data_IF_767652358506
#
_entry.id   IF_767652358506
#
_cell.length_a   1.000
_cell.length_b   1.000
_cell.length_c   1.000
_cell.angle_alpha   90.00
_cell.angle_beta   90.00
_cell.angle_gamma   90.00
#
_symmetry.space_group_name_H-M   'P 1'
#
loop_
_entity.id
_entity.type
_entity.pdbx_description
1 polymer ?
#
# COMPACT_ATOMS: atom_id res chain seq x y z
N UNK A 1 -4.34 14.92 2.13
CA UNK A 1 -3.19 15.39 1.94
C UNK A 1 -2.16 14.75 1.37
N UNK A 2 -1.02 15.13 0.74
CA UNK A 2 0.37 14.64 0.09
C UNK A 2 0.44 13.38 0.93
N UNK A 3 1.59 12.64 0.36
CA UNK A 3 2.45 11.58 1.17
C UNK A 3 3.09 11.99 1.94
N UNK A 4 2.54 11.91 3.31
CA UNK A 4 3.22 11.89 4.30
C UNK A 4 4.37 11.90 4.67
N UNK A 5 5.02 12.90 5.44
CA UNK A 5 6.03 12.84 5.70
C UNK A 5 6.81 11.78 6.42
N UNK A 6 5.44 11.30 7.16
CA UNK A 6 5.93 10.10 7.85
C UNK A 6 5.44 8.96 6.99
N UNK A 7 4.90 8.15 7.39
CA UNK A 7 4.93 6.59 6.67
C UNK A 7 3.24 5.74 6.49
N UNK A 8 2.70 6.18 5.62
CA UNK A 8 1.64 4.77 5.50
C UNK A 8 1.72 3.71 5.92
N UNK A 9 0.81 3.26 7.15
CA UNK A 9 0.93 1.92 7.76
C UNK A 9 -0.15 0.93 6.49
N UNK A 10 0.64 0.56 5.43
CA UNK A 10 -0.37 -0.70 5.00
C UNK A 10 -1.27 -1.55 5.61
N UNK A 11 -0.80 -1.82 6.37
CA UNK A 11 -2.17 -2.94 6.90
C UNK A 11 -3.21 -1.96 8.14
N UNK A 12 -3.13 -0.63 8.61
CA UNK A 12 -3.93 -0.51 8.31
C UNK A 12 -4.65 1.20 8.11
N UNK A 13 -3.94 1.24 7.34
CA UNK A 13 -4.75 2.40 6.18
C UNK A 13 -6.14 2.40 5.47
N UNK A 14 -6.71 3.46 5.62
CA UNK A 14 -8.09 3.11 4.52
C UNK A 14 -7.63 3.44 3.11
N UNK A 15 -8.71 2.86 2.41
CA UNK A 15 -8.32 3.42 1.11
C UNK A 15 -8.04 5.08 0.76
N UNK A 16 -8.35 5.45 1.00
CA UNK A 16 -8.47 6.92 0.81
C UNK A 16 -6.90 7.45 1.58
N UNK A 17 -6.56 6.81 2.68
CA UNK A 17 -5.03 7.09 2.54
C UNK A 17 -4.04 6.33 1.46
N UNK A 18 -4.28 5.20 1.45
CA UNK A 18 -3.46 4.61 0.34
C UNK A 18 -3.37 5.12 -0.36
N UNK A 19 -4.56 5.99 -1.40
CA UNK A 19 -4.19 6.41 -2.55
C UNK A 19 -3.45 8.12 -2.33
N UNK A 20 -2.78 8.15 -1.38
CA UNK A 20 -1.94 9.57 -1.48
C UNK A 20 -0.97 8.91 -1.81
N UNK A 21 -0.68 7.28 -1.81
CA UNK A 21 0.73 6.89 -2.30
C UNK A 21 1.04 7.19 -3.49
N UNK A 22 2.49 7.44 -4.33
CA UNK A 22 2.81 7.72 -5.48
C UNK A 22 1.89 6.03 -6.47
N UNK A 23 0.81 6.30 -7.16
CA UNK A 23 0.78 5.37 -8.49
C UNK A 23 0.25 3.98 -8.10
N UNK A 24 -0.90 4.75 -6.97
CA UNK A 24 -1.89 3.62 -5.97
C UNK A 24 -3.18 4.85 -6.15
N UNK A 25 -3.97 4.58 -7.00
CA UNK A 25 -5.51 5.11 -7.53
C UNK A 25 -6.18 4.15 -6.52
N UNK A 26 -7.62 4.55 -6.73
CA UNK A 26 -8.73 4.23 -6.46
C UNK A 26 -8.60 2.93 -6.17
N UNK A 27 -8.60 1.98 -7.46
CA UNK A 27 -9.02 0.68 -7.49
C UNK A 27 -7.72 -0.13 -7.02
N UNK A 28 -6.45 0.52 -7.07
CA UNK A 28 -5.38 -0.42 -6.29
C UNK A 28 -5.49 -0.24 -4.80
N UNK A 29 -5.93 0.79 -3.92
CA UNK A 29 -5.93 1.08 -2.92
C UNK A 29 -7.03 0.17 -2.28
N UNK A 30 -8.22 0.09 -3.77
CA UNK A 30 -9.43 -0.90 -2.60
C UNK A 30 -8.38 -2.20 -2.82
N UNK A 31 -7.54 -2.74 -3.46
CA UNK A 31 -7.52 -3.57 -3.96
C UNK A 31 -6.07 -4.43 -2.61
N UNK A 32 -5.66 -3.12 -2.42
CA UNK A 32 -4.54 -3.26 -0.92
C UNK A 32 -5.76 -3.65 0.37
N UNK A 33 -6.79 -3.25 -0.05
CA UNK A 33 -7.58 -3.54 1.05
C UNK A 33 -8.18 -4.86 1.38
N UNK A 34 -8.35 -5.58 -0.14
CA UNK A 34 -9.09 -6.25 -0.26
C UNK A 34 -8.37 -7.44 0.12
N UNK A 35 -7.18 -7.37 -0.54
CA UNK A 35 -5.87 -8.05 -0.23
C UNK A 35 -5.41 -8.65 0.99
N UNK A 36 -5.61 -7.39 2.22
CA UNK A 36 -4.57 -7.87 3.57
C UNK A 36 -6.53 -8.66 4.49
N UNK A 37 -7.53 -8.10 4.00
CA UNK A 37 -8.51 -8.95 4.84
C UNK A 37 -8.70 -9.93 4.07
N UNK A 38 -8.18 -10.74 2.99
CA UNK A 38 -8.56 -11.60 2.55
C UNK A 38 -7.11 -12.86 2.94
N UNK A 39 -6.14 -12.18 3.21
CA UNK A 39 -4.98 -13.44 3.10
C UNK A 39 -3.89 -12.49 4.53
N UNK A 40 -4.41 -11.83 5.33
CA UNK A 40 -4.04 -11.60 6.24
C UNK A 40 -2.94 -10.21 5.91
N UNK A 41 -2.49 -9.71 7.55
CA UNK A 41 -1.07 -8.29 7.24
C UNK A 41 -0.01 -8.57 6.58
N UNK A 42 0.44 -7.58 5.53
CA UNK A 42 1.64 -7.53 4.89
C UNK A 42 2.71 -7.61 6.37
N UNK A 43 3.97 -8.66 6.16
CA UNK A 43 4.48 -8.99 6.86
C UNK A 43 5.51 -7.72 6.93
N UNK A 44 6.16 -7.59 5.48
CA UNK A 44 6.58 -6.50 5.13
C UNK A 44 6.75 -5.90 3.68
N UNK A 45 7.23 -4.87 3.41
CA UNK A 45 6.74 -3.42 2.68
C UNK A 45 6.55 -4.45 1.49
N UNK A 46 8.17 -5.28 1.12
CA UNK A 46 7.74 -6.29 0.01
C UNK A 46 6.32 -6.90 -0.14
N UNK A 47 6.01 -7.36 0.05
CA UNK A 47 4.75 -7.81 0.76
C UNK A 47 3.11 -7.42 -0.88
N UNK A 48 3.87 -6.31 -0.26
CA UNK A 48 2.70 -5.47 -1.35
C UNK A 48 2.57 -5.75 -2.99
N UNK A 49 3.78 -6.73 -3.29
CA UNK A 49 3.52 -6.95 -4.61
C UNK A 49 2.74 -8.50 -4.89
N UNK A 50 2.21 -9.13 -3.34
CA UNK A 50 1.45 -9.69 -3.34
C UNK A 50 0.06 -9.76 -4.30
N UNK A 51 -0.55 -8.15 -4.19
CA UNK A 51 -1.66 -7.30 -5.07
C UNK A 51 -0.98 -7.15 -6.31
N UNK A 52 -2.44 -8.16 -7.11
CA UNK A 52 -2.16 -7.73 -8.22
C UNK A 52 -2.20 -6.49 -8.87
N UNK A 53 -1.22 -6.16 -9.31
CA UNK A 53 -1.08 -4.62 -10.51
C UNK A 53 -0.13 -3.83 -9.83
N UNK A 54 0.61 -4.27 -8.28
CA UNK A 54 1.50 -3.79 -7.80
C UNK A 54 2.90 -4.61 -8.01
N UNK A 55 3.35 -4.28 -8.77
CA UNK A 55 4.61 -5.06 -9.26
C UNK A 55 6.44 -4.29 -8.39
N UNK A 56 7.00 -4.87 -8.54
CA UNK A 56 8.65 -3.97 -7.55
C UNK A 56 8.45 -2.72 -8.19
N UNK A 57 8.21 -2.30 -9.64
CA UNK A 57 8.35 -0.76 -10.16
C UNK A 57 7.62 0.03 -9.20
N UNK A 58 6.61 -0.17 -8.81
CA UNK A 58 5.53 0.24 -8.18
C UNK A 58 6.03 0.29 -6.92
N UNK A 59 6.25 -0.81 -6.29
CA UNK A 59 6.66 -0.88 -5.05
C UNK A 59 8.08 -0.15 -4.77
N UNK A 60 9.12 0.10 -5.81
CA UNK A 60 9.98 0.80 -5.66
C UNK A 60 9.86 2.28 -5.49
N UNK A 61 8.66 2.86 -6.15
CA UNK A 61 8.14 4.13 -6.11
C UNK A 61 7.56 4.56 -5.13
N UNK A 62 7.19 3.62 -3.93
CA UNK A 62 6.48 4.15 -3.32
C UNK A 62 6.86 3.48 -1.61
N UNK A 63 8.00 2.50 -1.91
CA UNK A 63 8.59 1.60 -0.90
C UNK A 63 8.86 2.97 0.60
N UNK A 64 9.34 3.91 0.07
CA UNK A 64 9.81 4.89 1.44
C UNK A 64 8.92 5.68 2.23
N UNK A 65 7.17 5.40 1.92
CA UNK A 65 6.30 6.42 2.34
C UNK A 65 5.40 5.09 3.04
N UNK A 66 5.84 4.08 3.57
CA UNK A 66 4.91 3.10 4.03
C UNK A 66 5.58 2.05 4.99
N UNK A 67 4.79 1.90 5.57
CA UNK A 67 5.38 0.84 6.99
C UNK A 67 4.45 -0.27 6.97
N UNK A 68 4.77 -1.36 8.00
CA UNK A 68 4.09 -2.23 8.56
C UNK A 68 4.27 -2.39 9.47
N UNK A 69 3.12 -2.67 10.65
CA UNK A 69 3.34 -2.61 11.85
C UNK A 69 2.11 -4.23 12.45
#
# INVERSE_FOLDING_TARGET
PAAPEGTVNINTATAAELETLPGIGEKRAADIVADRAANGPFRIPEDLTRVKGIGEGTLAGLIEYITVE
#
